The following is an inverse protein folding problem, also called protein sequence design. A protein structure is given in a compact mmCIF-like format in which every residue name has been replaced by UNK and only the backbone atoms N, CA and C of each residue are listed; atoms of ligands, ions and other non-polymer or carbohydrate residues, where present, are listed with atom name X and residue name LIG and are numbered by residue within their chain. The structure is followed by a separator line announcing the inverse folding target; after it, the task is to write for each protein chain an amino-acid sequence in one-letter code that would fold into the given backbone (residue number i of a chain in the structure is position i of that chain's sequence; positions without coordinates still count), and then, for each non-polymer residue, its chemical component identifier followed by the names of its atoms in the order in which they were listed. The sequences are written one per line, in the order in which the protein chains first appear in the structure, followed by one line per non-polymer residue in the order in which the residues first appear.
data_IF_728662882072
#
_entry.id   IF_728662882072
#
_cell.length_a   1.000
_cell.length_b   1.000
_cell.length_c   1.000
_cell.angle_alpha   90.00
_cell.angle_beta   90.00
_cell.angle_gamma   90.00
#
_symmetry.space_group_name_H-M   'P 1'
#
loop_
_entity.id
_entity.type
_entity.pdbx_description
1 polymer ?
#
# COMPACT_ATOMS: atom_id res chain seq x y z
N UNK A 1 -11.44 -44.22 -1.43
CA UNK A 1 -11.03 -42.84 -1.15
C UNK A 1 -9.81 -42.48 -2.41
N UNK A 2 -9.85 -41.67 -3.04
CA UNK A 2 -9.23 -41.25 -4.47
C UNK A 2 -7.83 -39.70 -4.04
N UNK A 3 -7.13 -39.74 -3.70
CA UNK A 3 -6.58 -38.94 -2.92
C UNK A 3 -5.85 -37.86 -4.35
N UNK A 4 -6.81 -36.72 -4.71
CA UNK A 4 -6.05 -36.00 -5.54
C UNK A 4 -4.83 -35.85 -5.29
N UNK A 5 -3.58 -35.97 -5.88
CA UNK A 5 -2.64 -35.59 -5.89
C UNK A 5 -2.21 -34.58 -6.97
N UNK A 6 -2.04 -32.79 -6.25
CA UNK A 6 -2.43 -31.98 -6.78
C UNK A 6 -0.70 -31.76 -6.96
N UNK A 7 -0.45 -31.37 -8.22
CA UNK A 7 0.19 -31.21 -9.17
C UNK A 7 1.17 -29.98 -9.13
N UNK A 8 2.40 -29.51 -8.91
CA UNK A 8 3.23 -27.94 -8.25
C UNK A 8 2.71 -27.67 -9.72
N UNK A 9 2.30 -27.48 -10.68
CA UNK A 9 1.60 -26.65 -11.87
C UNK A 9 0.58 -26.14 -11.52
N UNK A 10 -0.59 -26.89 -10.88
CA UNK A 10 -1.88 -26.81 -10.54
C UNK A 10 -1.68 -25.68 -8.83
N UNK A 11 -0.90 -26.30 -8.19
CA UNK A 11 -0.65 -25.67 -6.98
C UNK A 11 -0.09 -23.92 -7.28
N UNK A 12 0.78 -23.83 -8.17
CA UNK A 12 1.48 -22.48 -8.84
C UNK A 12 0.08 -21.81 -9.00
N UNK A 13 -0.34 -22.66 -10.06
CA UNK A 13 -1.78 -21.69 -10.29
C UNK A 13 -3.04 -21.31 -9.46
N UNK A 14 -3.17 -22.09 -8.46
CA UNK A 14 -4.09 -21.48 -7.63
C UNK A 14 -3.45 -20.51 -6.69
N UNK A 15 -2.39 -20.47 -6.28
CA UNK A 15 -1.32 -19.44 -5.50
C UNK A 15 -1.66 -18.01 -5.80
N UNK A 16 -1.75 -18.02 -7.38
CA UNK A 16 -1.94 -16.94 -8.29
C UNK A 16 -2.92 -16.17 -8.50
N UNK A 17 -3.96 -16.91 -8.57
CA UNK A 17 -5.36 -17.03 -8.67
C UNK A 17 -5.61 -16.43 -7.38
N UNK A 18 -5.28 -16.82 -5.92
CA UNK A 18 -5.46 -16.32 -4.82
C UNK A 18 -5.12 -14.85 -4.52
N UNK A 19 -3.77 -14.88 -5.04
CA UNK A 19 -2.81 -13.43 -5.12
C UNK A 19 -3.76 -12.07 -5.72
N UNK A 20 -4.50 -12.88 -6.76
CA UNK A 20 -4.86 -11.79 -7.28
C UNK A 20 -6.28 -11.50 -6.74
N UNK A 21 -6.98 -12.81 -6.68
CA UNK A 21 -8.41 -12.29 -6.09
C UNK A 21 -8.04 -11.15 -4.82
N UNK A 22 -7.33 -11.38 -3.83
CA UNK A 22 -6.18 -10.67 -2.76
C UNK A 22 -6.54 -9.07 -3.01
N UNK A 23 -5.53 -9.01 -4.70
CA UNK A 23 -5.09 -7.78 -4.66
C UNK A 23 -6.05 -7.22 -5.58
N UNK A 24 -7.29 -7.90 -5.93
CA UNK A 24 -8.62 -7.01 -6.68
C UNK A 24 -9.69 -6.71 -5.68
N UNK A 25 -9.86 -7.60 -4.29
CA UNK A 25 -10.57 -7.23 -3.38
C UNK A 25 -9.86 -5.92 -3.02
N UNK A 26 -8.46 -6.00 -2.44
CA UNK A 26 -7.88 -4.71 -1.76
C UNK A 26 -8.23 -3.45 -2.53
N UNK A 27 -8.24 -3.34 -3.95
CA UNK A 27 -8.11 -2.79 -4.95
C UNK A 27 -9.54 -1.92 -5.24
N UNK A 28 -11.01 -2.69 -5.07
CA UNK A 28 -12.13 -2.73 -4.91
C UNK A 28 -12.04 -1.52 -3.61
N UNK A 29 -11.36 -2.12 -2.39
CA UNK A 29 -12.03 -0.85 -0.89
C UNK A 29 -11.04 0.20 -1.23
N UNK A 30 -10.10 0.48 -1.81
CA UNK A 30 -9.22 1.43 -1.94
C UNK A 30 -10.13 2.38 -2.85
N UNK A 31 -10.54 1.80 -3.95
CA UNK A 31 -11.71 2.46 -5.16
C UNK A 31 -12.85 3.23 -4.30
N UNK A 32 -13.66 2.57 -3.65
CA UNK A 32 -14.47 2.43 -2.90
C UNK A 32 -14.29 4.16 -1.89
N UNK A 33 -13.41 3.73 -1.20
CA UNK A 33 -12.57 4.60 0.29
C UNK A 33 -12.51 6.28 -1.25
N UNK A 34 -11.99 6.05 -2.31
CA UNK A 34 -11.81 7.32 -2.96
C UNK A 34 -13.05 7.71 -3.76
N UNK A 35 -13.90 7.15 -3.53
CA UNK A 35 -15.01 7.72 -4.37
C UNK A 35 -15.93 8.06 -2.90
N UNK A 36 -15.27 7.98 -1.47
CA UNK A 36 -15.87 8.43 -0.48
C UNK A 36 -16.67 7.42 0.33
N UNK A 37 -16.86 6.33 -0.16
CA UNK A 37 -17.66 5.44 0.61
C UNK A 37 -16.81 4.68 2.17
N UNK A 38 -18.02 4.51 2.61
CA UNK A 38 -17.62 3.89 4.19
C UNK A 38 -17.32 2.26 3.79
N UNK A 39 -16.00 2.33 4.70
CA UNK A 39 -15.55 1.10 4.31
C UNK A 39 -15.49 -0.24 5.86
N UNK A 40 -16.34 -1.14 6.06
CA UNK A 40 -16.37 -1.40 7.26
C UNK A 40 -14.88 -1.64 8.02
N UNK A 41 -15.28 -1.89 8.87
CA UNK A 41 -14.38 -2.43 10.51
C UNK A 41 -13.53 -3.87 10.34
N UNK A 42 -14.05 -4.82 9.33
CA UNK A 42 -13.80 -6.09 9.36
C UNK A 42 -12.73 -6.32 7.78
N UNK A 43 -13.25 -5.15 6.67
CA UNK A 43 -12.83 -5.07 5.71
C UNK A 43 -11.67 -4.13 5.78
N UNK A 44 -11.50 -2.94 6.48
CA UNK A 44 -10.28 -2.63 6.76
C UNK A 44 -9.09 -3.28 7.73
N UNK A 45 -9.09 -4.13 8.80
CA UNK A 45 -8.55 -5.33 9.37
C UNK A 45 -7.93 -5.76 8.41
N UNK A 46 -8.70 -6.61 7.42
CA UNK A 46 -8.17 -7.57 6.68
C UNK A 46 -7.64 -6.77 5.85
N UNK A 47 -7.43 -5.58 4.91
CA UNK A 47 -6.70 -4.88 4.22
C UNK A 47 -5.34 -4.23 4.94
N UNK A 48 -5.57 -3.83 6.60
CA UNK A 48 -4.74 -3.95 6.81
C UNK A 48 -3.23 -4.99 7.08
N UNK A 49 -3.75 -6.40 7.64
CA UNK A 49 -3.01 -7.16 7.19
C UNK A 49 -2.15 -7.43 6.21
N UNK A 50 -3.25 -7.54 5.01
CA UNK A 50 -2.75 -7.58 3.62
C UNK A 50 -1.36 -6.92 3.19
N UNK A 51 -1.99 -5.52 3.83
CA UNK A 51 -0.77 -4.94 3.12
C UNK A 51 0.84 -4.34 3.94
N UNK A 52 0.19 -5.02 5.41
CA UNK A 52 1.67 -5.73 6.40
C UNK A 52 2.20 -6.59 5.85
N UNK A 53 1.15 -7.67 5.37
CA UNK A 53 2.11 -9.22 4.85
C UNK A 53 2.58 -8.75 3.05
N UNK A 54 2.05 -8.14 2.51
CA UNK A 54 3.12 -7.76 1.12
C UNK A 54 3.51 -6.40 1.11
N UNK A 55 4.48 -5.88 0.72
CA UNK A 55 5.06 -5.51 0.12
C UNK A 55 4.50 -4.58 -1.36
N UNK A 56 4.25 -5.46 -2.20
CA UNK A 56 3.12 -5.65 -3.64
C UNK A 56 1.82 -4.74 -3.39
N UNK A 57 1.16 -5.30 -2.33
CA UNK A 57 0.03 -4.99 -1.99
C UNK A 57 0.21 -3.39 -1.15
N UNK A 58 1.29 -3.08 -0.35
CA UNK A 58 1.43 -1.55 0.06
C UNK A 58 1.87 -0.82 -0.97
N UNK A 59 2.54 -1.18 -1.72
CA UNK A 59 3.24 -0.28 -3.18
C UNK A 59 1.50 0.23 -4.12
N UNK A 60 1.14 -1.01 -4.30
CA UNK A 60 -0.03 -0.97 -5.39
C UNK A 60 -1.24 0.00 -4.12
N UNK A 61 -1.29 -0.06 -2.85
CA UNK A 61 -2.18 1.25 -2.28
C UNK A 61 -1.35 2.85 -2.07
N UNK A 62 -0.17 3.03 -2.22
CA UNK A 62 0.23 3.97 -2.33
C UNK A 62 0.23 4.63 -3.66
N UNK A 63 0.19 4.07 -4.63
CA UNK A 63 0.07 4.19 -6.30
C UNK A 63 -1.23 4.54 -6.63
N UNK A 64 -2.21 3.53 -6.07
CA UNK A 64 -3.50 4.60 -6.20
C UNK A 64 -3.68 5.90 -5.95
N UNK A 65 -3.70 5.80 -4.67
CA UNK A 65 -3.33 7.01 -3.87
C UNK A 65 -2.58 8.15 -4.79
N UNK A 66 -1.49 8.03 -4.85
CA UNK A 66 -0.74 9.28 -5.52
C UNK A 66 -1.20 9.12 -7.05
N UNK A 67 -1.72 8.11 -7.83
CA UNK A 67 -1.89 8.01 -9.39
C UNK A 67 -3.57 7.74 -9.25
N UNK A 68 -4.50 8.19 -9.56
CA UNK A 68 -5.72 7.35 -9.13
C UNK A 68 -6.24 7.14 -10.36
N UNK A 69 -5.67 7.69 -11.75
CA UNK A 69 -6.17 7.33 -12.85
C UNK A 69 -5.23 6.23 -13.58
N UNK A 70 -4.36 5.69 -12.32
CA UNK A 70 -3.46 4.32 -12.97
C UNK A 70 -4.61 2.94 -13.11
N UNK A 71 -4.77 2.33 -14.45
CA UNK A 71 -5.67 1.12 -14.49
C UNK A 71 -6.20 0.15 -12.94
N UNK A 72 -6.91 -0.28 -12.98
CA UNK A 72 -6.98 -1.69 -12.21
C UNK A 72 -6.37 -2.41 -12.69
N UNK A 73 -6.39 -2.68 -13.71
CA UNK A 73 -5.46 -3.90 -14.70
C UNK A 73 -3.74 -3.45 -13.79
N UNK A 74 -3.10 -2.30 -14.35
CA UNK A 74 -2.13 -2.26 -14.07
C UNK A 74 -1.80 -2.47 -11.77
N UNK A 75 -2.55 -1.34 -11.64
CA UNK A 75 -2.55 -1.58 -10.21
C UNK A 75 -2.56 -3.18 -9.71
N UNK A 76 -3.57 -4.07 -10.11
CA UNK A 76 -3.69 -5.60 -9.77
C UNK A 76 -2.34 -6.14 -10.02
N UNK A 77 -2.19 -5.67 -11.32
CA UNK A 77 -0.55 -6.21 -11.60
C UNK A 77 0.62 -6.25 -10.37
N UNK A 78 0.36 -4.99 -10.02
CA UNK A 78 2.12 -4.20 -9.16
C UNK A 78 1.58 -4.90 -7.71
N UNK A 79 0.01 -5.40 -6.97
CA UNK A 79 -0.34 -6.03 -6.15
C UNK A 79 -0.14 -7.27 -5.70
N UNK A 80 0.08 -8.40 -7.72
CA UNK A 80 -0.08 -9.53 -7.41
C UNK A 80 1.44 -9.92 -7.59
N UNK A 81 2.20 -9.42 -8.61
CA UNK A 81 3.81 -9.70 -8.94
C UNK A 81 4.77 -9.27 -8.35
N UNK A 82 6.16 -9.46 -7.46
CA UNK A 82 7.38 -9.01 -7.83
C UNK A 82 8.16 -9.02 -8.49
N UNK A 83 7.62 -9.24 -9.83
CA UNK A 83 9.12 -9.59 -10.80
C UNK A 83 9.14 -8.16 -11.09
N UNK A 84 10.66 -8.22 -12.24
CA UNK A 84 11.00 -7.19 -12.88
C UNK A 84 9.90 -5.73 -13.70
N UNK A 85 8.71 -6.75 -13.82
CA UNK A 85 8.01 -5.67 -14.62
C UNK A 85 7.22 -4.55 -13.51
N UNK A 86 6.68 -5.27 -12.60
CA UNK A 86 6.32 -4.92 -11.83
C UNK A 86 7.35 -3.81 -10.80
N UNK A 87 8.37 -4.08 -10.83
CA UNK A 87 9.46 -3.03 -10.20
C UNK A 87 9.49 -2.33 -11.57
N UNK A 88 9.17 -2.04 -12.46
CA UNK A 88 9.40 -1.27 -13.45
C UNK A 88 8.71 -0.56 -13.65
N UNK A 89 7.32 -0.92 -13.21
CA UNK A 89 6.35 -0.01 -13.40
C UNK A 89 6.36 0.90 -12.21
N UNK A 90 6.41 0.12 -10.53
CA UNK A 90 6.55 0.83 -9.82
C UNK A 90 7.35 1.87 -9.55
N UNK A 91 8.85 1.50 -9.94
CA UNK A 91 10.07 2.58 -10.29
C UNK A 91 9.61 3.98 -11.05
N UNK A 92 8.75 3.44 -12.00
CA UNK A 92 8.07 4.45 -12.94
C UNK A 92 7.08 5.47 -12.68
N UNK A 93 6.29 4.65 -11.76
CA UNK A 93 5.53 5.90 -11.35
C UNK A 93 5.46 6.55 -9.70
N UNK A 94 6.11 5.51 -9.19
CA UNK A 94 6.74 6.06 -7.51
C UNK A 94 6.96 7.02 -7.45
N UNK A 95 8.15 7.49 -8.00
CA UNK A 95 8.65 9.10 -8.34
C UNK A 95 8.11 10.50 -8.99
N UNK A 96 6.72 9.88 -9.39
CA UNK A 96 6.71 10.65 -10.16
C UNK A 96 5.48 11.93 -8.97
N UNK A 97 5.34 13.68 -9.53
CA UNK A 97 4.31 14.46 -8.88
C UNK A 97 3.25 13.89 -8.29
N UNK A 98 2.78 13.60 -7.75
CA UNK A 98 1.07 12.85 -7.06
C UNK A 98 0.26 14.10 -7.80
N UNK A 99 -0.65 13.06 -8.02
CA UNK A 99 -1.97 13.96 -8.78
C UNK A 99 -2.80 14.50 -7.26
N UNK A 100 -2.48 15.82 -6.44
CA UNK A 100 -2.84 16.32 -5.93
C UNK A 100 -4.21 16.60 -6.33
N UNK A 101 -5.18 15.38 -5.68
CA UNK A 101 -6.31 15.03 -5.23
C UNK A 101 -7.26 15.10 -4.42
N UNK A 102 -8.44 15.00 -4.01
CA UNK A 102 -9.25 14.72 -3.00
C UNK A 102 -8.82 12.84 -2.38
N UNK A 103 -8.55 12.25 -3.43
CA UNK A 103 -8.38 10.79 -3.73
C UNK A 103 -7.08 10.44 -2.84
N UNK A 104 -6.24 11.37 -3.12
CA UNK A 104 -4.90 11.04 -2.46
C UNK A 104 -5.33 10.89 -0.93
N UNK A 105 -5.82 12.11 -0.37
CA UNK A 105 -6.27 12.34 0.54
C UNK A 105 -6.77 11.66 1.50
N UNK A 106 -7.58 11.11 0.20
CA UNK A 106 -8.75 9.64 1.13
C UNK A 106 -8.36 8.44 1.03
N UNK A 107 -7.72 8.38 0.37
CA UNK A 107 -6.36 6.95 0.47
C UNK A 107 -5.14 7.06 1.68
N UNK A 108 -5.25 8.14 2.12
CA UNK A 108 -4.27 8.39 3.66
C UNK A 108 -4.86 8.39 4.50
N UNK A 109 -6.52 8.97 4.53
CA UNK A 109 -7.18 8.83 5.90
C UNK A 109 -7.58 7.25 6.37
N UNK A 110 -7.79 6.65 4.61
CA UNK A 110 -8.16 4.96 4.51
C UNK A 110 -7.29 4.51 5.67
N UNK A 111 -5.99 4.17 4.78
CA UNK A 111 -4.77 3.72 5.54
C UNK A 111 -4.91 4.08 6.90
N UNK A 112 -4.63 5.29 7.17
CA UNK A 112 -4.67 5.98 8.97
C UNK A 112 -5.64 5.59 9.50
N UNK A 113 -6.99 4.93 8.88
CA UNK A 113 -8.03 4.27 9.74
C UNK A 113 -8.23 2.58 9.71
N UNK A 114 -7.27 2.25 8.81
CA UNK A 114 -6.93 0.21 8.87
C UNK A 114 -5.46 0.55 9.94
N UNK A 115 -4.78 1.47 10.34
CA UNK A 115 -4.17 1.26 10.97
C UNK A 115 -5.10 1.07 12.75
N UNK A 116 -5.89 2.56 12.85
CA UNK A 116 -7.05 2.31 13.98
C UNK A 116 -7.49 1.35 14.49
N UNK A 117 -8.03 0.73 13.12
CA UNK A 117 -8.87 -0.44 13.34
C UNK A 117 -7.84 -1.72 13.97
N UNK A 118 -7.16 -1.67 13.86
CA UNK A 118 -5.86 -2.95 14.45
C UNK A 118 -5.17 -2.41 15.84
N UNK A 119 -5.17 -1.74 15.83
CA UNK A 119 -4.89 -1.19 17.26
C UNK A 119 -5.10 -2.10 18.53
N UNK A 120 -4.52 -2.59 19.43
CA UNK A 120 -4.96 -3.21 20.19
C UNK A 120 -4.93 -4.59 20.41
N UNK A 121 -4.62 -5.01 19.26
CA UNK A 121 -4.87 -6.63 18.66
C UNK A 121 -3.46 -7.08 17.89
N UNK A 122 -3.47 -6.53 16.93
CA UNK A 122 -2.41 -7.14 16.26
C UNK A 122 -2.31 -5.50 15.47
N UNK A 123 -0.81 -4.52 16.22
CA UNK A 123 -0.95 -3.91 15.40
C UNK A 123 -0.04 -3.69 13.86
N UNK A 124 -0.66 -2.73 13.20
CA UNK A 124 -0.43 -3.17 11.20
C UNK A 124 1.07 -1.45 11.20
N UNK A 125 2.06 -1.97 10.72
CA UNK A 125 3.05 -1.08 10.35
C UNK A 125 2.67 -0.74 8.94
N UNK A 126 2.38 -1.56 8.20
CA UNK A 126 2.15 -1.74 6.67
C UNK A 126 0.96 -0.46 6.30
N UNK A 127 -0.45 0.04 7.24
CA UNK A 127 -1.02 0.97 6.57
C UNK A 127 -0.23 2.48 7.48
N UNK A 128 0.59 2.64 8.46
CA UNK A 128 1.14 3.82 9.16
C UNK A 128 2.06 3.94 7.94
N UNK A 129 2.97 3.07 7.21
CA UNK A 129 4.21 3.86 6.11
C UNK A 129 3.42 3.53 5.17
N UNK A 130 2.13 3.35 4.28
CA UNK A 130 1.02 3.54 3.68
C UNK A 130 1.12 5.44 3.75
N UNK A 131 0.32 5.66 4.86
CA UNK A 131 0.18 6.40 5.53
C UNK A 131 1.07 8.21 5.04
N UNK A 132 2.33 7.71 5.92
CA UNK A 132 3.60 7.90 6.15
C UNK A 132 4.42 8.52 4.80
N UNK A 133 3.88 7.93 3.45
CA UNK A 133 4.53 8.09 2.47
C UNK A 133 3.83 9.37 1.20
N UNK A 134 2.36 8.76 1.47
CA UNK A 134 1.34 9.88 1.19
C UNK A 134 1.21 11.37 1.52
N UNK A 135 1.32 11.54 3.09
CA UNK A 135 1.88 12.39 3.55
C UNK A 135 3.33 13.37 3.27
N UNK A 136 4.31 12.71 3.09
CA UNK A 136 5.39 12.38 2.42
C UNK A 136 5.28 13.42 1.10
N UNK A 137 4.79 12.96 0.14
CA UNK A 137 4.42 12.68 -1.08
C UNK A 137 3.53 14.05 -1.37
N UNK A 138 2.16 14.29 -0.56
CA UNK A 138 1.70 15.89 -0.11
C UNK A 138 2.16 17.04 0.69
N UNK A 139 3.37 17.09 0.78
CA UNK A 139 4.41 17.90 1.53
C UNK A 139 4.01 18.41 2.77
N UNK A 140 3.23 17.26 3.65
CA UNK A 140 2.84 17.54 4.96
C UNK A 140 3.86 16.42 6.00
N UNK A 141 5.06 17.35 5.47
CA UNK A 141 6.25 16.37 6.83
C UNK A 141 5.56 16.58 8.14
N UNK A 142 5.05 17.13 9.34
CA UNK A 142 4.65 16.75 10.41
C UNK A 142 4.00 15.37 10.81
N UNK A 143 2.86 15.06 9.90
CA UNK A 143 2.53 14.19 9.40
C UNK A 143 3.22 12.81 9.23
N UNK A 144 3.90 13.15 8.11
CA UNK A 144 4.87 11.96 7.90
C UNK A 144 5.82 11.49 8.60
N UNK A 145 6.16 12.06 9.33
CA UNK A 145 7.44 11.95 10.66
C UNK A 145 6.58 11.51 11.53
N UNK A 146 5.25 11.72 11.55
CA UNK A 146 4.32 11.08 12.83
C UNK A 146 3.72 9.45 12.77
N UNK A 147 3.72 9.30 11.61
CA UNK A 147 3.55 8.39 10.72
C UNK A 147 4.46 7.09 10.90
N UNK A 148 5.80 7.71 10.07
CA UNK A 148 7.02 6.76 10.01
C UNK A 148 6.79 6.60 11.45
N UNK A 149 7.03 7.25 12.03
CA UNK A 149 7.96 6.86 13.70
C UNK A 149 6.85 5.78 14.21
N UNK A 150 5.61 6.31 14.25
CA UNK A 150 4.34 5.29 14.71
C UNK A 150 4.51 3.87 13.88
N UNK A 151 5.25 3.19 12.88
CA UNK A 151 5.22 2.06 11.81
C UNK A 151 6.66 1.64 12.57
N UNK A 152 7.40 2.55 13.09
CA UNK A 152 9.09 1.95 13.11
C UNK A 152 8.54 1.63 14.53
N UNK A 153 7.90 1.83 15.94
CA UNK A 153 7.55 1.70 17.39
C UNK A 153 7.08 -0.01 16.92
N UNK A 154 6.15 0.01 16.12
CA UNK A 154 5.12 -1.59 15.60
C UNK A 154 6.69 -2.05 15.19
N UNK A 155 7.42 -1.55 13.91
CA UNK A 155 8.35 -2.98 13.17
C UNK A 155 9.26 -2.02 12.90
N UNK A 156 10.89 -2.29 13.98
CA UNK A 156 11.80 -1.48 13.47
C UNK A 156 12.42 -1.23 12.35
N UNK A 157 12.12 -3.01 11.66
CA UNK A 157 12.72 -3.41 10.32
C UNK A 157 11.64 -2.72 8.91
N UNK A 158 11.17 -1.85 9.26
CA UNK A 158 10.30 -1.10 7.78
C UNK A 158 11.33 -0.61 7.26
N UNK A 159 11.72 -0.58 6.19
CA UNK A 159 12.54 0.10 5.39
C UNK A 159 12.02 1.78 4.85
N UNK A 160 10.44 1.42 4.65
CA UNK A 160 9.47 2.48 3.86
C UNK A 160 9.55 3.57 4.89
N UNK A 161 9.51 3.88 6.63
CA UNK A 161 8.97 4.97 7.03
C UNK A 161 10.63 5.37 7.31
N UNK A 162 11.82 4.47 7.49
CA UNK A 162 12.68 4.84 7.85
C UNK A 162 13.46 5.87 6.33
N UNK A 163 13.27 5.51 5.30
CA UNK A 163 13.60 6.25 4.09
C UNK A 163 12.90 7.45 3.64
N UNK A 164 11.77 7.32 4.51
CA UNK A 164 11.02 8.81 4.66
C UNK A 164 11.75 9.48 5.42
N UNK A 165 11.78 9.51 6.60
CA UNK A 165 12.48 10.17 7.34
C UNK A 165 13.57 10.53 6.88
N UNK A 166 14.69 9.65 6.74
CA UNK A 166 15.36 10.06 5.77
C UNK A 166 15.49 10.94 4.70
N UNK A 167 14.15 11.37 3.68
CA UNK A 167 13.94 12.42 2.85
C UNK A 167 13.62 13.62 4.00
N UNK A 168 12.86 13.19 4.93
CA UNK A 168 12.70 14.83 5.47
C UNK A 168 13.77 15.06 6.23
N UNK A 169 14.58 14.42 6.72
CA UNK A 169 15.83 15.10 7.71
C UNK A 169 16.57 16.02 6.62
N UNK A 170 17.04 15.34 5.21
CA UNK A 170 17.58 15.52 4.37
C UNK A 170 16.87 16.75 3.41
N UNK A 171 15.56 17.15 3.37
CA UNK A 171 15.19 18.45 2.80
C UNK A 171 14.48 17.36 1.36
N UNK A 172 14.25 16.74 1.22
CA UNK A 172 14.30 15.68 -0.20
C UNK A 172 12.71 15.34 -0.10
N UNK A 173 12.25 16.19 -1.29
CA UNK A 173 10.70 16.37 -2.18
C UNK A 173 10.42 15.47 -3.02
N UNK A 174 9.18 15.24 -3.30
CA UNK A 174 8.99 13.79 -4.03
C UNK A 174 9.37 14.49 -5.44
N UNK A 175 9.55 15.81 -5.58
CA UNK A 175 9.55 15.92 -6.86
C UNK A 175 11.26 16.10 -7.24
N UNK A 176 11.87 16.23 -6.37
CA UNK A 176 13.56 15.69 -6.38
C UNK A 176 13.47 14.44 -7.03
N UNK A 177 12.67 13.90 -6.53
CA UNK A 177 13.09 12.25 -6.90
C UNK A 177 12.91 11.82 -8.38
N UNK A 178 12.60 12.99 -9.28
CA UNK A 178 12.08 13.02 -10.58
C UNK A 178 13.82 12.50 -11.65
N UNK A 179 14.51 13.21 -10.84
CA UNK A 179 15.94 13.40 -11.82
C UNK A 179 16.67 12.65 -12.01
#
# INVERSE_FOLDING_TARGET
MTATITTPETAAKAIDDIRRDAATRLLSIIRRAQHGETIDTRDLAWAADLITDSKANRDMTILAGMHPTTTDHDLTYIGTHVDDHAKTIVNRLMPQTPEHTAELDRVRRLAETMARTTEGRRESAGPLAVAAYLAWAAGDEPAAARHALAALDINDNETLPTLILVMIDRGITIDQLKR
#
